data_IF_288426396527
#
_entry.id   IF_288426396527
#
_cell.length_a   1.000
_cell.length_b   1.000
_cell.length_c   1.000
_cell.angle_alpha   90.00
_cell.angle_beta   90.00
_cell.angle_gamma   90.00
#
_symmetry.space_group_name_H-M   'P 1'
#
loop_
_entity.id
_entity.type
_entity.pdbx_description
1 polymer ?
#
# COMPACT_ATOMS: atom_id res chain seq x y z
N UNK A 1 -8.85 0.18 1.80
CA UNK A 1 -7.98 0.60 0.63
C UNK A 1 -9.01 0.48 -0.82
N UNK A 2 -9.30 -0.73 -0.93
CA UNK A 2 -10.30 -1.53 -2.09
C UNK A 2 -11.15 -0.34 -1.96
N UNK A 3 -11.98 0.11 -1.39
CA UNK A 3 -13.70 0.99 -1.45
C UNK A 3 -12.79 1.96 -2.03
N UNK A 4 -11.44 2.96 -1.23
CA UNK A 4 -11.04 4.08 -1.49
C UNK A 4 -10.20 4.46 -3.12
N UNK A 5 -10.00 3.14 -3.25
CA UNK A 5 -9.09 3.32 -5.29
C UNK A 5 -10.81 3.02 -6.07
N UNK A 6 -11.89 2.29 -5.36
CA UNK A 6 -12.76 2.30 -6.15
C UNK A 6 -13.60 4.30 -6.31
N UNK A 7 -13.00 4.89 -5.57
CA UNK A 7 -13.47 6.13 -5.50
C UNK A 7 -12.05 6.88 -6.16
N UNK A 8 -11.26 6.69 -6.99
CA UNK A 8 -10.36 7.10 -8.00
C UNK A 8 -9.48 7.66 -6.86
N UNK A 9 -9.60 7.10 -5.46
CA UNK A 9 -8.70 8.24 -4.69
C UNK A 9 -7.47 7.04 -4.42
N UNK A 10 -6.35 7.71 -4.24
CA UNK A 10 -4.98 7.00 -3.27
C UNK A 10 -4.38 7.73 -2.58
N UNK A 11 -3.87 6.99 -1.15
CA UNK A 11 -3.38 7.17 0.02
C UNK A 11 -1.79 7.88 -0.07
N UNK A 12 -0.93 7.36 -1.24
CA UNK A 12 0.32 7.76 -1.42
C UNK A 12 1.54 7.79 -0.22
N UNK A 13 0.72 7.22 1.08
CA UNK A 13 2.07 7.48 2.31
C UNK A 13 1.02 6.56 3.23
N UNK A 14 1.29 4.96 2.86
CA UNK A 14 0.81 3.99 3.23
C UNK A 14 2.06 3.86 4.50
N UNK A 15 1.69 3.65 5.52
CA UNK A 15 3.24 2.77 6.24
C UNK A 15 2.08 2.74 8.08
N UNK A 16 3.04 2.16 8.20
CA UNK A 16 2.51 1.45 10.15
C UNK A 16 2.40 2.74 10.91
N UNK A 17 2.57 3.92 10.31
CA UNK A 17 2.54 5.19 11.65
C UNK A 17 1.29 5.54 11.05
N UNK A 18 0.48 5.77 10.25
CA UNK A 18 -0.67 6.19 9.09
C UNK A 18 -2.43 4.86 9.12
N UNK A 19 -1.83 3.98 9.94
CA UNK A 19 -2.31 2.77 10.80
C UNK A 19 -2.91 2.84 12.10
N UNK A 20 -4.00 2.85 12.41
CA UNK A 20 -4.19 2.69 13.67
C UNK A 20 -4.81 1.88 13.95
N UNK A 21 -4.69 0.82 15.14
CA UNK A 21 -5.36 -0.20 15.70
C UNK A 21 -6.09 0.31 16.97
N UNK A 22 -7.40 -0.01 16.99
CA UNK A 22 -8.34 0.17 18.14
C UNK A 22 -8.40 -1.02 18.69
N UNK A 23 -8.71 -1.52 20.01
CA UNK A 23 -8.93 -2.78 20.75
C UNK A 23 -10.08 -2.39 21.68
N UNK A 24 -11.19 -2.70 21.02
CA UNK A 24 -12.33 -2.27 22.06
C UNK A 24 -12.34 -3.18 23.47
N UNK A 25 -12.99 -2.71 24.78
CA UNK A 25 -12.76 -3.37 25.54
C UNK A 25 -13.91 -4.27 25.78
N UNK A 26 -15.33 -4.08 24.99
CA UNK A 26 -16.11 -4.75 24.90
C UNK A 26 -16.34 -6.48 23.67
N UNK A 27 -15.28 -6.21 23.33
CA UNK A 27 -14.96 -7.17 22.27
C UNK A 27 -13.11 -7.67 22.69
N UNK A 28 -13.48 -9.33 22.95
CA UNK A 28 -12.38 -9.89 23.06
C UNK A 28 -11.88 -10.37 22.16
N UNK A 29 -12.37 -10.53 20.94
CA UNK A 29 -11.16 -10.48 19.65
C UNK A 29 -11.53 -9.46 18.57
N UNK A 30 -12.11 -8.59 19.01
CA UNK A 30 -12.28 -7.58 18.05
C UNK A 30 -11.22 -6.51 17.83
N UNK A 31 -10.57 -6.44 16.48
CA UNK A 31 -9.34 -4.90 16.23
C UNK A 31 -10.36 -4.14 15.15
N UNK A 32 -10.40 -2.72 15.39
CA UNK A 32 -10.90 -1.76 14.34
C UNK A 32 -9.71 -1.50 13.95
N UNK A 33 -9.54 -1.21 12.54
CA UNK A 33 -7.97 -0.64 11.65
C UNK A 33 -8.72 0.30 11.21
N UNK A 34 -8.11 1.56 11.56
CA UNK A 34 -8.62 2.93 10.73
C UNK A 34 -7.08 2.79 10.08
N UNK A 35 -7.34 4.14 9.17
CA UNK A 35 -6.23 4.36 8.13
C UNK A 35 -6.21 5.95 8.37
N UNK A 36 -5.41 6.81 8.04
CA UNK A 36 -5.09 8.14 8.84
C UNK A 36 -3.88 9.07 8.44
N UNK A 37 -3.63 10.66 8.35
CA UNK A 37 -3.31 11.25 7.57
C UNK A 37 -3.55 10.75 6.48
N UNK A 38 -4.61 11.54 5.68
CA UNK A 38 -5.02 11.73 4.21
C UNK A 38 -4.78 13.02 4.06
N UNK A 39 -3.26 13.76 4.58
CA UNK A 39 -2.86 14.95 4.19
C UNK A 39 -2.62 15.02 2.52
N UNK A 40 -1.56 13.72 2.17
CA UNK A 40 -1.19 12.88 0.82
C UNK A 40 -1.89 12.63 -0.59
N UNK A 41 -3.11 12.00 0.54
CA UNK A 41 -4.16 11.36 -0.65
C UNK A 41 -4.55 12.68 -2.05
N UNK A 42 -4.21 11.90 -3.04
CA UNK A 42 -4.63 12.25 -4.28
C UNK A 42 -5.47 11.45 -4.84
N UNK A 43 -6.86 11.96 -6.10
CA UNK A 43 -7.09 11.89 -6.86
C UNK A 43 -6.14 11.37 -8.05
N UNK A 44 -7.05 10.17 -9.06
CA UNK A 44 -6.13 9.91 -10.27
C UNK A 44 -6.28 10.76 -11.02
N UNK A 45 -4.86 11.36 -11.48
CA UNK A 45 -4.81 12.21 -12.40
C UNK A 45 -4.56 13.41 -11.85
N UNK A 46 -4.31 13.77 -10.39
CA UNK A 46 -4.40 14.94 -10.02
C UNK A 46 -2.80 15.42 -10.15
N UNK A 47 -2.74 16.83 -10.04
CA UNK A 47 -1.39 17.51 -9.95
C UNK A 47 -0.83 17.68 -8.88
N UNK A 48 -0.11 16.64 -8.31
CA UNK A 48 0.57 16.77 -6.88
C UNK A 48 2.21 16.34 -6.46
N UNK A 49 2.62 16.98 -5.75
CA UNK A 49 4.22 17.44 -5.61
C UNK A 49 4.65 15.90 -5.45
N UNK A 50 5.62 16.00 -6.21
CA UNK A 50 6.52 14.36 -5.66
C UNK A 50 7.55 14.25 -4.53
N UNK A 51 7.48 13.42 -3.53
CA UNK A 51 8.16 13.80 -2.41
C UNK A 51 9.43 12.50 -3.18
N UNK A 52 9.35 12.26 -3.72
CA UNK A 52 10.53 11.26 -4.37
C UNK A 52 10.96 11.14 -5.19
N UNK A 53 10.91 12.11 -6.04
CA UNK A 53 11.84 12.76 -7.07
C UNK A 53 13.50 13.61 -6.27
N UNK A 54 14.49 13.26 -6.70
CA UNK A 54 16.08 13.78 -6.50
C UNK A 54 16.82 14.32 -7.58
N UNK A 55 17.71 15.14 -7.33
CA UNK A 55 18.14 15.60 -8.17
C UNK A 55 19.46 14.74 -8.82
N UNK A 56 20.12 13.67 -7.64
CA UNK A 56 21.26 12.77 -7.90
C UNK A 56 20.63 11.19 -7.64
N UNK A 57 21.26 10.27 -8.31
CA UNK A 57 21.23 8.96 -7.88
C UNK A 57 21.71 8.93 -6.62
N UNK A 58 22.78 9.59 -5.93
CA UNK A 58 22.84 9.25 -4.49
C UNK A 58 22.06 9.71 -3.38
N UNK A 59 21.87 10.92 -3.87
CA UNK A 59 20.58 11.40 -2.92
C UNK A 59 19.44 10.59 -2.79
N UNK A 60 19.14 10.20 -4.33
CA UNK A 60 18.17 8.99 -3.74
C UNK A 60 18.08 7.85 -3.27
N UNK A 61 19.27 7.10 -3.42
CA UNK A 61 19.99 6.26 -3.19
C UNK A 61 20.27 6.00 -1.72
N UNK A 62 20.70 6.94 -0.79
CA UNK A 62 20.62 7.77 0.20
C UNK A 62 19.23 8.06 1.32
N UNK A 63 18.49 8.38 0.68
CA UNK A 63 17.08 8.72 1.19
C UNK A 63 15.92 6.84 0.94
N UNK A 64 16.38 6.80 -0.28
CA UNK A 64 16.03 5.11 -0.32
C UNK A 64 16.13 4.32 1.18
N UNK A 65 17.14 4.29 1.44
CA UNK A 65 18.19 3.01 3.18
C UNK A 65 17.53 4.33 3.93
N UNK A 66 16.99 5.43 4.41
CA UNK A 66 16.34 5.94 5.03
C UNK A 66 15.15 5.88 5.52
N UNK A 67 14.54 5.97 4.33
CA UNK A 67 12.92 5.94 4.02
C UNK A 67 11.96 5.47 3.28
N UNK A 68 12.67 4.20 2.53
CA UNK A 68 11.93 3.25 1.32
C UNK A 68 11.50 1.87 1.86
N UNK A 69 11.26 1.72 2.54
CA UNK A 69 10.83 0.41 3.26
C UNK A 69 8.86 0.09 3.02
N UNK A 70 8.76 1.32 3.26
CA UNK A 70 6.97 1.10 2.98
C UNK A 70 6.67 1.93 1.22
N UNK A 71 7.56 2.66 0.79
CA UNK A 71 7.19 3.35 -0.79
C UNK A 71 7.55 2.25 -1.92
N UNK A 72 6.98 2.60 -2.69
CA UNK A 72 7.08 1.62 -4.14
C UNK A 72 8.01 2.02 -4.75
N UNK A 73 8.69 1.26 -5.49
CA UNK A 73 10.09 1.55 -5.67
C UNK A 73 10.30 2.20 -7.03
N UNK A 74 8.93 2.28 -7.72
CA UNK A 74 8.73 3.31 -8.87
C UNK A 74 8.78 4.42 -8.66
N UNK A 75 8.16 5.08 -7.38
CA UNK A 75 7.86 6.43 -6.99
C UNK A 75 9.14 6.98 -6.92
N UNK A 76 10.49 6.34 -6.85
CA UNK A 76 11.65 7.16 -6.55
C UNK A 76 12.88 6.90 -7.86
N UNK A 77 13.02 7.88 -8.23
CA UNK A 77 13.27 8.54 -9.31
C UNK A 77 14.24 9.88 -9.28
N UNK A 78 14.97 9.91 -10.53
CA UNK A 78 15.78 10.79 -10.47
C UNK A 78 15.43 12.07 -11.41
N UNK A 79 15.61 13.06 -11.64
CA UNK A 79 14.87 14.01 -12.48
C UNK A 79 16.01 14.40 -13.86
N UNK A 80 15.09 14.12 -14.43
CA UNK A 80 15.58 14.00 -15.67
C UNK A 80 16.27 15.49 -16.34
N UNK A 81 16.64 15.83 -17.74
CA UNK A 81 17.17 17.13 -18.25
C UNK A 81 16.21 17.78 -18.05
N UNK A 82 16.96 19.24 -18.05
CA UNK A 82 16.11 20.23 -18.08
C UNK A 82 15.17 20.34 -19.35
N UNK A 83 13.65 20.64 -19.30
CA UNK A 83 12.68 21.19 -20.32
C UNK A 83 12.16 18.73 -20.60
N UNK A 84 12.83 18.04 -20.26
CA UNK A 84 11.89 16.66 -20.63
C UNK A 84 10.61 16.56 -20.23
N UNK A 85 10.12 15.98 -20.27
CA UNK A 85 9.12 15.19 -19.61
C UNK A 85 9.40 14.37 -18.13
N UNK A 86 10.64 14.31 -17.81
CA UNK A 86 11.24 13.67 -16.53
C UNK A 86 11.83 15.21 -15.67
N UNK A 87 11.68 16.13 -16.19
CA UNK A 87 12.25 17.44 -15.93
C UNK A 87 12.20 18.11 -14.25
N UNK A 88 12.80 18.29 -13.46
CA UNK A 88 12.23 18.85 -12.64
C UNK A 88 10.86 19.67 -12.55
N UNK A 89 11.08 20.74 -13.65
CA UNK A 89 9.95 21.36 -13.74
C UNK A 89 8.62 21.03 -13.85
N UNK A 90 8.62 19.43 -14.81
CA UNK A 90 7.44 18.48 -14.89
C UNK A 90 6.75 17.60 -13.54
N UNK A 91 8.19 17.08 -13.05
CA UNK A 91 7.89 16.21 -12.22
C UNK A 91 7.46 16.85 -10.72
N UNK A 92 8.13 18.04 -10.69
CA UNK A 92 7.34 18.72 -9.28
C UNK A 92 6.05 19.26 -9.55
N UNK A 93 5.58 18.74 -10.79
CA UNK A 93 3.52 19.10 -10.82
C UNK A 93 3.12 18.07 -11.07
N UNK A 94 3.55 16.90 -11.88
CA UNK A 94 2.76 16.02 -11.66
C UNK A 94 3.40 14.65 -11.61
N UNK A 95 2.82 13.76 -10.26
CA UNK A 95 3.23 12.84 -9.59
C UNK A 95 2.81 10.98 -10.86
N UNK A 96 3.40 10.63 -9.94
CA UNK A 96 3.49 8.49 -10.46
C UNK A 96 2.62 8.04 -9.27
N UNK A 97 1.75 8.85 -8.72
CA UNK A 97 1.17 8.06 -7.54
C UNK A 97 0.41 6.90 -7.95
N UNK A 98 0.08 6.09 -7.81
CA UNK A 98 -0.94 5.14 -8.79
C UNK A 98 -1.50 4.00 -7.60
N UNK A 99 -2.97 3.20 -7.81
CA UNK A 99 -3.16 2.30 -7.07
C UNK A 99 -2.29 1.29 -6.92
N UNK A 100 -1.16 0.97 -7.66
CA UNK A 100 -0.49 0.18 -7.47
C UNK A 100 0.55 0.62 -6.61
N UNK A 101 0.91 1.88 -6.65
CA UNK A 101 2.06 1.89 -5.86
C UNK A 101 1.34 1.84 -3.87
N UNK A 102 0.19 2.47 -3.85
CA UNK A 102 -0.49 1.75 -2.73
C UNK A 102 -0.66 0.50 -2.38
N UNK A 103 -1.08 -0.18 -3.25
CA UNK A 103 -1.21 -2.16 -3.33
C UNK A 103 0.63 -2.66 -2.89
N UNK A 104 1.00 -2.01 -3.30
CA UNK A 104 2.79 -1.97 -2.46
C UNK A 104 2.89 -1.61 -1.34
N UNK A 105 2.32 -0.14 -0.60
CA UNK A 105 2.84 -0.45 0.69
C UNK A 105 1.98 -0.80 1.62
N UNK A 106 0.65 -1.34 1.28
CA UNK A 106 -0.07 -2.36 2.02
C UNK A 106 0.68 -3.47 2.24
N UNK A 107 0.93 -3.97 1.09
CA UNK A 107 1.65 -5.39 1.08
C UNK A 107 2.87 -5.51 2.33
N UNK A 108 3.49 -4.46 1.83
CA UNK A 108 4.94 -4.38 2.83
C UNK A 108 4.51 -4.38 4.53
N UNK A 109 3.48 -3.19 4.36
CA UNK A 109 2.89 -3.72 5.95
C UNK A 109 2.15 -4.75 6.24
N UNK A 110 1.64 -5.87 5.43
CA UNK A 110 1.05 -6.54 5.45
C UNK A 110 2.16 -7.66 5.99
N UNK A 111 3.12 -7.87 4.49
CA UNK A 111 3.81 -8.68 5.47
C UNK A 111 4.84 -8.97 6.67
N UNK A 112 4.92 -7.25 6.94
CA UNK A 112 5.88 -7.32 8.05
C UNK A 112 4.84 -7.60 9.12
N UNK A 113 3.50 -7.76 9.18
CA UNK A 113 2.42 -7.84 10.47
C UNK A 113 2.60 -9.91 10.56
N UNK A 114 2.15 -10.45 8.88
CA UNK A 114 2.23 -11.65 8.33
C UNK A 114 4.00 -12.59 9.51
N UNK A 115 5.21 -11.67 8.88
CA UNK A 115 6.28 -12.18 9.35
C UNK A 115 6.56 -12.27 10.75
N UNK A 116 6.05 -11.33 11.96
CA UNK A 116 6.19 -11.30 13.14
C UNK A 116 4.77 -12.72 13.84
N UNK A 117 3.81 -13.22 12.91
CA UNK A 117 3.18 -14.00 13.06
C UNK A 117 2.93 -15.62 12.96
N UNK A 118 3.81 -16.31 13.71
CA UNK A 118 4.00 -18.28 13.21
C UNK A 118 2.85 -18.92 13.61
N UNK A 119 1.54 -18.41 13.72
CA UNK A 119 0.49 -18.85 13.88
C UNK A 119 -0.41 -20.07 13.01
N UNK A 120 0.47 -20.97 13.43
CA UNK A 120 -0.36 -22.53 12.79
C UNK A 120 -1.54 -22.49 12.70
N UNK A 121 -2.45 -21.81 13.64
CA UNK A 121 -4.04 -22.09 13.68
C UNK A 121 -4.91 -21.62 12.67
N UNK A 122 -4.04 -20.08 11.95
CA UNK A 122 -4.72 -19.28 10.95
C UNK A 122 -5.00 -20.17 9.86
N UNK A 123 -4.30 -21.26 9.81
CA UNK A 123 -4.53 -22.43 8.38
C UNK A 123 -4.25 -23.91 8.79
N UNK A 124 -5.39 -24.55 9.02
CA UNK A 124 -5.23 -25.52 8.87
C UNK A 124 -4.51 -26.37 8.03
N UNK A 125 -4.19 -26.21 6.86
CA UNK A 125 -3.77 -26.93 5.56
C UNK A 125 -2.61 -26.06 5.42
N UNK A 126 -1.14 -26.68 4.74
CA UNK A 126 0.01 -26.08 4.62
C UNK A 126 -0.22 -25.04 2.77
N UNK A 127 -1.04 -25.99 2.10
CA UNK A 127 -1.46 -25.31 0.78
C UNK A 127 -1.95 -23.61 0.92
N UNK A 128 -3.42 -23.57 2.21
CA UNK A 128 -3.80 -22.44 1.85
C UNK A 128 -2.89 -21.10 3.10
N UNK A 129 -1.77 -21.51 3.31
CA UNK A 129 -0.59 -20.54 3.87
C UNK A 129 -0.04 -20.23 2.59
N UNK A 130 0.46 -21.24 2.20
CA UNK A 130 1.65 -21.00 0.53
C UNK A 130 0.69 -20.51 0.09
N UNK A 131 -0.54 -19.96 -0.69
CA UNK A 131 -1.11 -19.58 -1.30
C UNK A 131 -1.56 -17.77 -0.88
N UNK A 132 -1.76 -17.66 0.74
CA UNK A 132 -1.88 -16.62 0.93
C UNK A 132 -0.38 -15.80 1.26
N UNK A 133 0.57 -16.29 1.41
CA UNK A 133 1.94 -15.66 1.22
C UNK A 133 2.24 -15.51 -0.36
N UNK A 134 1.72 -15.98 -0.95
CA UNK A 134 2.07 -15.91 -2.41
C UNK A 134 1.22 -14.20 -2.62
N UNK A 135 -0.28 -14.37 -2.50
CA UNK A 135 -0.95 -13.39 -2.53
C UNK A 135 -0.60 -11.94 -1.91
N UNK A 136 0.50 -12.40 -0.67
CA UNK A 136 0.67 -10.85 -0.52
C UNK A 136 2.03 -10.82 -0.78
N UNK A 137 2.86 -11.56 -1.61
CA UNK A 137 4.02 -10.95 -2.26
C UNK A 137 3.57 -10.59 -3.45
N UNK A 138 2.41 -10.83 -4.19
CA UNK A 138 1.97 -10.33 -5.56
C UNK A 138 1.63 -8.67 -5.52
N UNK A 139 1.19 -8.72 -4.17
CA UNK A 139 0.68 -6.64 -3.59
C UNK A 139 2.76 -6.24 -3.62
N UNK A 140 3.36 -6.80 -3.52
CA UNK A 140 4.80 -6.37 -3.17
C UNK A 140 5.59 -6.58 -4.39
N UNK A 141 5.24 -6.96 -5.74
CA UNK A 141 5.98 -6.81 -7.02
C UNK A 141 7.00 -6.13 -7.21
N UNK A 142 8.50 -5.34 -7.64
CA UNK A 142 8.40 -4.80 -7.99
C UNK A 142 8.15 -3.66 -9.09
N UNK A 143 7.36 -4.48 -9.99
CA UNK A 143 7.19 -3.49 -11.48
C UNK A 143 5.74 -3.92 -11.18
N UNK A 144 5.16 -2.32 -11.41
CA UNK A 144 3.94 -2.08 -11.33
C UNK A 144 2.98 -2.45 -12.32
N UNK A 145 3.33 -2.93 -13.21
CA UNK A 145 2.56 -3.77 -14.20
C UNK A 145 1.96 -4.93 -13.76
N UNK A 146 3.11 -5.84 -12.88
CA UNK A 146 2.93 -7.37 -12.49
C UNK A 146 2.10 -7.12 -11.25
N UNK A 147 2.17 -6.32 -10.26
CA UNK A 147 1.16 -6.48 -9.22
C UNK A 147 -0.04 -6.39 -8.85
N UNK A 148 -0.15 -7.33 -8.44
CA UNK A 148 -1.75 -7.59 -8.07
C UNK A 148 -2.52 -6.54 -6.94
N UNK A 149 -3.18 -6.46 -7.72
CA UNK A 149 -4.21 -5.28 -7.13
C UNK A 149 -4.97 -5.41 -5.52
N UNK A 150 -5.56 -4.98 -5.00
CA UNK A 150 -5.90 -5.03 -3.55
C UNK A 150 -7.29 -5.39 -3.85
N UNK A 151 -8.13 -5.54 -4.88
CA UNK A 151 -9.45 -5.80 -5.23
C UNK A 151 -9.06 -7.48 -5.61
N UNK A 152 -8.11 -7.97 -6.15
CA UNK A 152 -7.61 -9.31 -7.06
C UNK A 152 -7.16 -10.06 -5.46
N UNK A 153 -5.97 -9.68 -5.07
CA UNK A 153 -6.01 -10.34 -2.92
C UNK A 153 -7.18 -10.54 -2.74
N UNK A 154 -7.84 -9.51 -2.08
CA UNK A 154 -9.45 -9.49 -1.21
C UNK A 154 -10.15 -10.75 -2.25
N UNK A 155 -10.43 -10.76 -3.27
CA UNK A 155 -10.62 -11.69 -4.25
C UNK A 155 -10.78 -12.75 -3.91
N UNK A 156 -9.40 -13.60 -3.72
CA UNK A 156 -8.47 -14.50 -3.43
C UNK A 156 -8.69 -14.91 -2.26
N UNK A 157 -8.51 -13.64 -1.01
CA UNK A 157 -8.68 -14.35 0.29
C UNK A 157 -10.04 -14.66 0.72
N UNK A 158 -11.28 -14.39 0.02
CA UNK A 158 -12.60 -14.35 0.43
C UNK A 158 -13.12 -15.44 -0.07
N UNK A 159 -12.29 -16.09 -1.80
CA UNK A 159 -13.20 -17.30 -1.77
C UNK A 159 -12.41 -18.42 -1.46
N UNK A 160 -13.40 -19.27 -1.60
CA UNK A 160 -12.71 -20.99 -1.21
C UNK A 160 -11.48 -21.09 -1.84
N UNK A 161 -10.66 -21.96 -0.75
CA UNK A 161 -10.93 -22.49 0.38
C UNK A 161 -10.59 -21.82 1.41
N UNK A 162 -10.33 -20.44 1.02
CA UNK A 162 -9.96 -19.47 2.35
C UNK A 162 -11.44 -18.59 2.90
N UNK A 163 -12.20 -18.45 2.60
CA UNK A 163 -13.51 -18.24 3.15
C UNK A 163 -13.14 -16.94 4.06
N UNK A 164 -12.13 -16.07 4.19
CA UNK A 164 -11.80 -15.25 4.86
C UNK A 164 -12.99 -14.30 5.29
N UNK A 165 -13.12 -13.82 6.48
CA UNK A 165 -14.27 -13.09 6.61
C UNK A 165 -14.11 -11.38 6.68
N UNK A 166 -14.75 -10.70 5.39
CA UNK A 166 -14.29 -9.43 5.06
C UNK A 166 -14.94 -8.83 6.50
N UNK A 167 -14.03 -8.37 7.12
CA UNK A 167 -13.90 -7.04 7.90
C UNK A 167 -14.81 -6.29 7.71
N UNK A 168 -16.19 -5.47 8.97
CA UNK A 168 -17.18 -4.51 8.74
C UNK A 168 -16.25 -3.23 8.43
N UNK A 169 -16.35 -2.62 7.21
CA UNK A 169 -16.30 -1.29 6.93
C UNK A 169 -16.99 0.06 7.55
N UNK A 170 -16.34 0.21 8.52
CA UNK A 170 -17.44 1.33 8.99
C UNK A 170 -16.60 2.71 8.41
N UNK A 171 -16.87 2.97 7.39
CA UNK A 171 -17.09 4.64 6.96
C UNK A 171 -18.15 5.20 8.34
N UNK A 172 -17.49 6.33 8.91
CA UNK A 172 -18.43 7.34 9.37
C UNK A 172 -19.17 7.90 8.16
N UNK A 173 -20.75 7.67 8.15
CA UNK A 173 -21.25 7.95 6.96
C UNK A 173 -21.59 9.77 7.00
N UNK A 174 -21.37 10.22 8.73
CA UNK A 174 -21.42 11.71 8.72
C UNK A 174 -20.41 12.30 9.57
N UNK A 175 -19.78 13.34 9.07
CA UNK A 175 -19.22 13.72 9.84
C UNK A 175 -19.34 15.42 9.79
#
# INVERSE_FOLDING_TARGET
MDRVHKGYLQHNDISPGNVLLHFPEDKVSGVYIGVCDWGLASRVCETTPSRYGYPTAEARTAAFKERGTFVAPELWYTYGKPNSETSYETLKRRHLYTQAADAYSVGVVANKIWDNEDDFDLFKDTSGKARFVVALKELTNPDPKNRSTLQLVHATLTAPPYNFQIPECCYRKHI
#
